data_IF_962312653328
#
_entry.id   IF_962312653328
#
_cell.length_a   1.000
_cell.length_b   1.000
_cell.length_c   1.000
_cell.angle_alpha   90.00
_cell.angle_beta   90.00
_cell.angle_gamma   90.00
#
_symmetry.space_group_name_H-M   'P 1'
#
loop_
_entity.id
_entity.type
_entity.pdbx_description
1 polymer ?
#
# COMPACT_ATOMS: atom_id res chain seq x y z
N UNK A 1 10.77 31.61 -0.77
CA UNK A 1 10.85 30.59 -1.73
C UNK A 1 10.15 29.53 -0.71
N UNK A 2 8.94 28.92 -1.24
CA UNK A 2 8.32 27.54 -0.67
C UNK A 2 9.49 26.49 -1.12
N UNK A 3 10.03 25.28 -0.35
CA UNK A 3 10.38 23.57 -0.95
C UNK A 3 9.22 23.48 -1.09
N UNK A 4 9.13 22.51 -2.25
CA UNK A 4 7.97 21.82 -2.74
C UNK A 4 8.61 20.23 -2.01
N UNK A 5 7.30 19.77 -1.55
CA UNK A 5 7.56 18.28 -1.44
C UNK A 5 6.67 17.38 -1.90
N UNK A 6 7.03 16.87 -3.31
CA UNK A 6 6.07 16.07 -4.68
C UNK A 6 5.67 14.52 -3.93
N UNK A 7 4.62 14.30 -3.64
CA UNK A 7 3.85 12.67 -2.82
C UNK A 7 3.03 12.48 -3.89
N UNK A 8 3.67 11.00 -3.97
CA UNK A 8 2.76 10.10 -4.78
C UNK A 8 2.42 9.15 -4.04
N UNK A 9 1.12 8.54 -4.62
CA UNK A 9 0.06 8.02 -4.57
C UNK A 9 -0.68 7.37 -5.32
N UNK A 10 -0.76 5.70 -5.75
CA UNK A 10 -1.05 5.04 -6.79
C UNK A 10 -2.11 4.44 -6.07
N UNK A 11 -3.49 4.17 -7.00
CA UNK A 11 -4.90 3.66 -6.74
C UNK A 11 -5.90 3.78 -7.40
N UNK A 12 -6.86 2.54 -7.29
CA UNK A 12 -7.79 2.65 -8.29
C UNK A 12 -9.30 3.09 -7.30
N UNK A 13 -9.98 3.49 -8.25
CA UNK A 13 -11.53 3.84 -7.99
C UNK A 13 -11.87 2.84 -6.44
N UNK A 14 -11.13 1.88 -6.26
CA UNK A 14 -12.05 1.07 -5.26
C UNK A 14 -11.19 1.57 -4.03
N UNK A 15 -10.34 1.89 -4.05
CA UNK A 15 -9.40 2.68 -3.02
C UNK A 15 -9.26 4.12 -3.04
N UNK A 16 -10.51 4.68 -3.26
CA UNK A 16 -10.66 6.24 -3.16
C UNK A 16 -10.88 6.23 -1.93
N UNK A 17 -11.66 5.68 -0.95
CA UNK A 17 -11.88 5.87 0.50
C UNK A 17 -10.58 6.02 1.44
N UNK A 18 -9.67 5.14 1.27
CA UNK A 18 -9.03 4.84 1.94
C UNK A 18 -7.62 5.66 1.45
N UNK A 19 -7.49 6.33 0.01
CA UNK A 19 -6.91 7.09 -0.38
C UNK A 19 -7.03 8.96 0.31
N UNK A 20 -8.35 9.06 0.58
CA UNK A 20 -8.90 9.82 1.01
C UNK A 20 -8.46 10.18 2.51
N UNK A 21 -8.28 8.98 3.32
CA UNK A 21 -7.99 8.78 4.77
C UNK A 21 -6.66 9.48 4.86
N UNK A 22 -6.18 8.69 4.17
CA UNK A 22 -4.14 8.46 4.10
C UNK A 22 -3.86 9.79 3.66
N UNK A 23 -4.66 10.36 3.01
CA UNK A 23 -4.38 11.89 2.28
C UNK A 23 -4.60 12.93 3.26
N UNK A 24 -6.03 12.95 4.08
CA UNK A 24 -6.27 13.78 4.69
C UNK A 24 -5.33 13.14 6.54
N UNK A 25 -4.67 12.31 6.37
CA UNK A 25 -4.12 12.16 7.94
C UNK A 25 -2.98 12.45 7.54
N UNK A 26 -2.36 12.15 6.54
CA UNK A 26 -0.99 12.99 6.34
C UNK A 26 -0.91 14.29 6.16
N UNK A 27 -1.85 15.22 5.67
CA UNK A 27 -1.94 16.47 5.67
C UNK A 27 -2.34 17.51 7.12
N UNK A 28 -2.95 16.53 7.29
CA UNK A 28 -3.66 16.47 9.07
C UNK A 28 -2.03 16.91 10.52
N UNK A 29 -0.91 16.25 10.00
CA UNK A 29 0.12 15.72 10.83
C UNK A 29 1.31 16.82 10.12
N UNK A 30 1.07 16.94 9.30
CA UNK A 30 1.99 17.88 8.08
C UNK A 30 2.62 18.75 8.55
N UNK A 31 4.02 19.50 8.61
CA UNK A 31 4.43 20.53 9.23
C UNK A 31 4.75 21.28 7.97
N UNK A 32 4.64 22.55 7.88
CA UNK A 32 4.28 24.19 6.89
C UNK A 32 5.47 24.28 6.72
N UNK A 33 6.28 24.23 8.14
CA UNK A 33 7.88 24.95 7.68
C UNK A 33 8.81 23.51 7.98
N UNK A 34 9.96 23.91 7.73
CA UNK A 34 11.41 23.17 7.78
C UNK A 34 12.58 24.12 7.81
N UNK A 35 13.08 24.59 9.29
CA UNK A 35 13.47 25.73 9.64
C UNK A 35 12.65 27.13 9.11
N UNK A 36 13.50 27.83 8.11
CA UNK A 36 12.61 29.36 8.12
C UNK A 36 12.16 29.34 6.58
N UNK A 37 11.85 27.80 6.49
CA UNK A 37 11.36 27.79 5.05
C UNK A 37 9.91 27.37 5.39
N UNK A 38 8.90 27.95 4.74
CA UNK A 38 7.78 27.39 3.90
C UNK A 38 7.73 25.88 3.34
N UNK A 39 7.20 24.81 4.07
CA UNK A 39 6.79 23.61 2.64
C UNK A 39 5.35 23.91 1.92
N UNK A 40 5.50 22.84 0.79
CA UNK A 40 4.47 22.97 -0.15
C UNK A 40 3.94 21.73 -0.13
N UNK A 41 3.18 20.57 0.15
CA UNK A 41 2.76 19.23 -0.34
C UNK A 41 2.40 19.45 -1.93
N UNK A 42 3.16 18.75 -3.20
CA UNK A 42 2.42 18.69 -4.74
C UNK A 42 2.21 17.26 -4.44
N UNK A 43 0.58 16.93 -4.38
CA UNK A 43 0.35 15.64 -4.58
C UNK A 43 -0.46 15.40 -5.68
N UNK A 44 0.25 14.27 -6.19
CA UNK A 44 0.25 13.77 -7.64
C UNK A 44 -0.70 11.86 -7.12
N UNK A 45 -1.73 12.28 -7.72
CA UNK A 45 -2.55 10.55 -7.67
C UNK A 45 -2.63 10.20 -8.81
N UNK A 46 -1.82 9.43 -8.59
CA UNK A 46 -2.15 8.52 -10.22
C UNK A 46 -3.03 7.60 -10.16
N UNK A 47 -3.85 7.62 -10.84
CA UNK A 47 -5.83 6.61 -10.47
C UNK A 47 -5.75 6.01 -12.09
N UNK A 48 -6.68 4.80 -11.91
CA UNK A 48 -7.31 4.09 -12.68
C UNK A 48 -8.43 4.24 -12.63
N UNK A 49 -9.18 4.77 -13.78
CA UNK A 49 -10.52 4.93 -13.78
C UNK A 49 -11.72 5.91 -12.74
N UNK A 50 -10.47 6.46 -12.43
CA UNK A 50 -11.15 7.26 -10.85
C UNK A 50 -12.49 7.89 -11.54
N UNK A 51 -13.66 8.01 -10.70
CA UNK A 51 -14.80 9.04 -10.71
C UNK A 51 -14.60 10.24 -11.02
N UNK A 52 -14.99 10.95 -11.55
CA UNK A 52 -15.41 12.66 -11.20
C UNK A 52 -16.35 12.82 -10.22
N UNK A 53 -17.15 12.25 -9.47
CA UNK A 53 -17.54 12.03 -8.08
C UNK A 53 -16.38 11.70 -6.85
N UNK A 54 -15.62 10.78 -6.74
CA UNK A 54 -14.60 10.44 -6.12
C UNK A 54 -13.49 11.84 -6.14
N UNK A 55 -12.65 12.32 -7.60
CA UNK A 55 -12.04 12.72 -7.80
C UNK A 55 -11.83 14.52 -6.36
N UNK A 56 -14.20 15.04 -7.20
CA UNK A 56 -14.50 15.92 -6.43
C UNK A 56 -14.35 15.72 -4.80
N UNK A 57 -14.65 14.26 -4.36
CA UNK A 57 -14.44 14.38 -3.07
C UNK A 57 -13.80 14.25 -2.50
N UNK A 58 -12.18 13.86 -3.10
CA UNK A 58 -10.69 13.98 -2.59
C UNK A 58 -10.22 15.24 -2.89
N UNK A 59 -10.31 16.07 -3.57
CA UNK A 59 -10.40 17.85 -3.77
C UNK A 59 -11.05 18.44 -2.31
N UNK A 60 -12.60 17.50 -2.03
CA UNK A 60 -13.54 18.70 -0.88
C UNK A 60 -12.49 17.82 0.64
N UNK A 61 -12.12 16.73 0.55
CA UNK A 61 -11.08 16.00 1.39
C UNK A 61 -9.92 16.97 2.10
N UNK A 62 -9.40 17.50 0.82
CA UNK A 62 -8.29 18.48 1.03
C UNK A 62 -7.97 19.52 1.46
N UNK A 63 -9.25 20.63 0.60
CA UNK A 63 -9.50 21.92 1.12
C UNK A 63 -9.06 22.59 2.09
N UNK A 64 -9.18 21.82 3.34
CA UNK A 64 -8.52 22.51 4.10
C UNK A 64 -7.43 22.23 4.67
N UNK A 65 -6.23 21.89 3.60
CA UNK A 65 -5.03 21.86 3.76
C UNK A 65 -4.67 23.06 2.11
N UNK A 66 -5.76 23.87 1.46
CA UNK A 66 -5.01 24.20 0.40
C UNK A 66 -3.90 25.65 0.76
N UNK A 67 -4.05 26.41 1.40
CA UNK A 67 -2.74 26.90 2.19
C UNK A 67 -1.28 26.36 1.85
N UNK A 68 -1.35 25.38 2.28
CA UNK A 68 0.67 24.95 1.89
C UNK A 68 0.53 23.23 0.97
N UNK A 69 -1.12 22.75 0.17
CA UNK A 69 -1.00 21.53 -0.44
C UNK A 69 -2.00 22.15 -1.50
N UNK A 70 -1.42 21.24 -2.13
CA UNK A 70 -2.20 21.08 -4.21
C UNK A 70 -2.69 19.64 -4.99
N UNK A 71 -3.40 19.06 -5.37
CA UNK A 71 -3.64 17.67 -5.57
C UNK A 71 -4.10 18.09 -7.08
N UNK A 72 -3.32 17.14 -7.70
CA UNK A 72 -3.60 16.42 -9.49
C UNK A 72 -3.78 15.03 -9.45
N UNK A 73 -4.75 15.02 -10.42
CA UNK A 73 -5.09 13.50 -11.12
C UNK A 73 -4.67 12.89 -12.18
N UNK A 74 -4.03 12.30 -12.50
CA UNK A 74 -3.30 11.45 -13.33
C UNK A 74 -3.46 10.00 -13.90
N UNK A 75 -4.66 10.28 -14.37
CA UNK A 75 -4.80 8.96 -15.03
C UNK A 75 -4.24 7.57 -15.91
N UNK A 76 -3.85 6.80 -15.99
CA UNK A 76 -3.32 5.87 -16.89
C UNK A 76 -4.05 5.31 -17.08
N UNK A 77 -5.82 4.99 -16.78
CA UNK A 77 -6.46 3.54 -17.30
C UNK A 77 -6.28 2.83 -18.66
N UNK A 78 -5.70 4.41 -19.90
CA UNK A 78 -6.05 3.48 -20.85
C UNK A 78 -4.24 3.83 -21.20
N UNK A 79 -3.41 2.96 -22.56
CA UNK A 79 -2.39 3.37 -22.95
C UNK A 79 -2.53 4.60 -23.94
N UNK A 80 -1.35 5.28 -24.22
CA UNK A 80 -1.64 6.18 -25.16
C UNK A 80 -1.24 5.42 -26.83
N UNK A 81 -2.46 4.87 -27.48
CA UNK A 81 -2.47 4.56 -28.48
C UNK A 81 -2.41 5.28 -29.83
N UNK A 82 -2.04 6.24 -29.71
CA UNK A 82 -1.53 7.42 -30.71
C UNK A 82 -0.16 7.83 -30.72
N UNK A 83 1.10 7.58 -30.31
CA UNK A 83 2.27 8.40 -30.20
C UNK A 83 3.17 6.98 -31.53
N UNK A 84 3.34 8.11 -31.90
CA UNK A 84 3.96 7.42 -33.38
C UNK A 84 5.98 7.96 -33.17
N UNK A 85 5.70 8.39 -31.96
CA UNK A 85 6.95 7.80 -31.33
C UNK A 85 7.77 6.23 -31.10
N UNK A 86 8.55 6.29 -31.42
CA UNK A 86 9.42 4.71 -31.47
C UNK A 86 10.11 4.47 -29.40
N UNK A 87 9.43 5.85 -28.59
CA UNK A 87 9.88 5.51 -27.37
C UNK A 87 8.11 5.17 -26.99
N UNK A 88 8.41 4.40 -26.03
CA UNK A 88 7.27 3.93 -24.87
C UNK A 88 6.85 5.05 -24.44
N UNK A 89 5.50 5.71 -23.92
CA UNK A 89 5.39 6.21 -22.76
C UNK A 89 5.46 6.10 -21.40
N UNK A 90 6.08 6.32 -20.25
CA UNK A 90 5.56 5.94 -19.20
C UNK A 90 4.39 5.24 -19.05
N UNK A 91 3.17 5.46 -19.55
CA UNK A 91 1.88 4.96 -19.27
C UNK A 91 1.67 3.68 -19.89
N UNK A 92 2.29 3.49 -21.14
CA UNK A 92 2.97 1.98 -22.04
C UNK A 92 3.72 1.42 -21.36
N UNK A 93 4.16 1.61 -20.73
CA UNK A 93 5.23 0.93 -20.01
C UNK A 93 4.79 -0.02 -19.02
N UNK A 94 3.96 1.05 -18.21
CA UNK A 94 2.76 0.46 -16.72
C UNK A 94 1.94 -1.02 -17.28
N UNK A 95 1.56 -0.59 -18.74
CA UNK A 95 0.95 -1.45 -18.89
C UNK A 95 1.42 -3.08 -19.80
N UNK A 96 2.88 -2.75 -20.51
CA UNK A 96 3.74 -3.51 -21.10
C UNK A 96 4.12 -4.37 -19.89
N UNK A 97 4.52 -3.85 -18.64
CA UNK A 97 5.37 -4.21 -17.62
C UNK A 97 3.99 -5.54 -17.04
N UNK A 98 2.80 -4.60 -16.80
CA UNK A 98 1.72 -5.69 -16.17
C UNK A 98 1.02 -6.68 -16.63
N UNK A 99 1.44 -6.44 -18.29
CA UNK A 99 1.03 -7.33 -19.47
C UNK A 99 2.01 -9.05 -19.27
N UNK A 100 3.23 -8.77 -18.60
CA UNK A 100 4.40 -9.26 -18.40
C UNK A 100 3.66 -10.51 -17.15
N UNK A 101 3.18 -10.38 -15.91
CA UNK A 101 2.97 -10.66 -14.74
C UNK A 101 2.49 -11.87 -15.19
N UNK A 102 2.32 -13.13 -14.00
CA UNK A 102 1.67 -14.56 -13.77
C UNK A 102 0.24 -14.15 -13.26
N UNK A 103 -0.45 -15.15 -13.76
CA UNK A 103 -1.94 -14.56 -13.76
C UNK A 103 -2.35 -14.64 -11.84
N UNK A 104 -1.42 -15.31 -11.05
CA UNK A 104 -1.93 -15.12 -9.94
C UNK A 104 -1.56 -13.50 -9.23
N UNK A 105 -0.73 -12.93 -9.82
CA UNK A 105 -0.36 -11.68 -9.67
C UNK A 105 -1.18 -10.92 -10.37
N UNK A 106 -1.45 -10.90 -11.58
CA UNK A 106 -2.54 -9.90 -12.36
C UNK A 106 -4.20 -10.49 -11.63
N UNK A 107 -4.31 -11.47 -11.24
CA UNK A 107 -6.03 -11.43 -10.24
C UNK A 107 -5.58 -10.94 -8.76
N UNK A 108 -4.11 -10.97 -8.37
CA UNK A 108 -4.37 -9.80 -7.22
C UNK A 108 -4.23 -8.85 -6.95
N UNK A 109 -3.54 -8.23 -8.04
CA UNK A 109 -2.80 -6.55 -7.97
C UNK A 109 -3.64 -6.15 -9.29
N UNK A 110 -4.09 -4.79 -9.32
CA UNK A 110 -3.85 -3.89 -9.90
C UNK A 110 -3.00 -3.47 -10.74
N UNK A 111 -2.93 -2.82 -12.21
CA UNK A 111 -2.07 -2.57 -12.80
C UNK A 111 -0.92 -1.35 -11.91
N UNK A 112 -2.20 -0.79 -11.11
CA UNK A 112 -1.65 0.32 -10.15
C UNK A 112 0.04 0.18 -9.36
N UNK A 113 0.16 -0.80 -9.08
CA UNK A 113 1.83 -1.66 -8.57
C UNK A 113 2.48 -1.00 -9.58
N UNK A 114 2.08 -1.56 -10.90
CA UNK A 114 3.67 -1.08 -11.46
C UNK A 114 4.25 0.15 -11.75
N UNK A 115 3.20 1.75 -11.69
CA UNK A 115 3.74 2.81 -11.21
C UNK A 115 4.77 3.13 -10.90
N UNK A 116 5.28 2.32 -9.51
CA UNK A 116 6.15 2.28 -8.61
C UNK A 116 7.70 2.33 -9.68
N UNK A 117 7.32 1.51 -11.12
CA UNK A 117 8.75 1.32 -11.60
C UNK A 117 8.86 1.64 -12.45
N UNK A 118 8.16 3.26 -12.99
CA UNK A 118 8.55 4.33 -13.80
C UNK A 118 8.20 5.31 -13.71
N UNK A 119 8.66 6.13 -12.40
CA UNK A 119 8.50 7.22 -11.19
C UNK A 119 9.48 8.25 -12.02
N UNK A 120 10.32 7.91 -12.51
CA UNK A 120 11.30 8.82 -13.03
C UNK A 120 11.02 9.31 -14.86
N UNK A 121 10.07 8.56 -15.21
CA UNK A 121 9.33 8.89 -16.68
C UNK A 121 7.78 9.67 -16.48
N UNK A 122 7.61 9.32 -15.38
CA UNK A 122 5.93 9.99 -15.11
C UNK A 122 6.03 11.28 -14.32
N UNK A 123 7.28 11.54 -13.48
CA UNK A 123 7.86 12.58 -13.13
C UNK A 123 9.05 13.17 -13.19
N UNK A 124 9.38 13.44 -14.50
CA UNK A 124 10.43 13.96 -15.15
C UNK A 124 11.39 15.66 -14.20
N UNK A 125 10.30 16.63 -13.85
CA UNK A 125 10.56 17.59 -13.29
C UNK A 125 11.10 17.41 -11.81
N UNK A 126 10.83 16.33 -10.89
CA UNK A 126 11.57 16.09 -9.34
C UNK A 126 12.59 15.36 -9.64
N UNK A 127 13.69 15.35 -8.87
CA UNK A 127 14.90 15.14 -8.78
C UNK A 127 14.51 14.23 -7.32
N UNK A 128 13.52 14.15 -6.63
CA UNK A 128 13.23 13.57 -5.26
C UNK A 128 11.66 13.87 -5.10
N UNK A 129 10.95 12.71 -4.61
CA UNK A 129 9.69 12.17 -3.81
C UNK A 129 9.68 11.55 -3.07
N UNK A 130 8.52 11.46 -2.35
CA UNK A 130 7.47 10.81 -1.80
C UNK A 130 6.76 9.53 -2.30
N UNK A 131 7.00 8.60 -2.07
CA UNK A 131 5.56 7.64 -2.09
C UNK A 131 4.61 6.81 -1.29
N UNK A 132 3.75 6.86 -1.58
CA UNK A 132 2.98 5.49 -0.06
C UNK A 132 1.93 4.83 -0.95
N UNK A 133 1.11 3.89 -0.15
CA UNK A 133 0.09 3.60 -0.56
C UNK A 133 -1.06 3.90 0.55
N UNK A 134 -2.06 3.62 -0.87
CA UNK A 134 -3.61 4.45 -0.61
C UNK A 134 -3.69 3.37 0.87
N UNK A 135 -3.55 2.44 1.19
CA UNK A 135 -3.84 1.66 2.46
C UNK A 135 -3.31 2.27 3.89
N UNK A 136 -3.16 3.60 4.08
CA UNK A 136 -2.21 4.00 4.97
C UNK A 136 -2.74 4.94 6.08
N UNK A 137 -2.50 5.53 7.40
CA UNK A 137 -2.82 6.15 7.89
C UNK A 137 -1.59 6.57 8.64
N UNK A 138 -1.30 8.07 8.35
CA UNK A 138 -0.77 8.69 9.20
C UNK A 138 -1.04 9.28 10.79
N UNK A 139 0.51 9.14 11.67
CA UNK A 139 0.18 9.53 13.47
C UNK A 139 1.27 10.90 13.36
N UNK A 140 2.23 10.86 12.51
CA UNK A 140 2.73 12.33 12.76
C UNK A 140 3.50 12.77 11.10
N UNK A 141 4.21 13.87 11.58
CA UNK A 141 4.81 14.16 10.12
C UNK A 141 5.31 13.85 9.55
N UNK A 142 5.73 13.48 8.20
CA UNK A 142 6.02 13.11 7.25
C UNK A 142 7.20 13.73 6.56
N UNK A 143 7.35 14.97 6.70
CA UNK A 143 8.49 16.24 5.79
C UNK A 143 9.51 15.85 6.38
N UNK A 144 10.08 15.16 7.09
CA UNK A 144 12.07 15.12 7.54
C UNK A 144 12.21 14.05 6.69
N UNK A 145 11.52 13.10 6.44
CA UNK A 145 11.69 11.96 5.79
C UNK A 145 12.18 12.27 4.26
N UNK A 146 11.46 13.65 3.39
CA UNK A 146 11.83 14.20 2.14
C UNK A 146 13.50 14.74 2.71
N UNK A 147 13.99 15.31 3.70
CA UNK A 147 15.05 15.68 3.67
C UNK A 147 16.30 14.24 4.22
N UNK A 148 16.22 13.64 4.24
CA UNK A 148 17.16 12.23 4.57
C UNK A 148 18.13 12.38 3.24
N UNK A 149 19.52 12.19 3.33
CA UNK A 149 19.93 12.19 1.81
C UNK A 149 20.02 10.63 1.54
N UNK A 150 20.33 11.20 0.05
CA UNK A 150 20.26 9.31 -0.84
C UNK A 150 21.08 9.21 -1.47
N UNK A 151 21.88 9.87 -1.10
CA UNK A 151 23.04 9.91 -2.22
C UNK A 151 23.84 8.41 -2.26
N UNK A 152 24.04 8.18 -3.80
CA UNK A 152 24.04 6.96 -3.79
C UNK A 152 22.86 5.83 -3.89
N UNK A 153 22.02 6.37 -3.06
CA UNK A 153 21.16 5.18 -3.12
C UNK A 153 19.99 5.79 -4.01
N UNK A 154 19.01 4.69 -4.89
CA UNK A 154 18.08 4.56 -5.21
C UNK A 154 16.89 4.94 -4.70
N UNK A 155 16.56 4.49 -3.68
CA UNK A 155 15.41 4.71 -2.57
C UNK A 155 15.42 4.38 -1.36
N UNK A 156 15.00 4.94 -0.43
CA UNK A 156 14.54 4.48 0.98
C UNK A 156 13.29 4.09 1.25
N UNK A 157 13.70 2.15 2.00
CA UNK A 157 12.34 1.73 2.44
C UNK A 157 12.67 1.08 3.82
N UNK A 158 11.46 0.58 4.35
CA UNK A 158 11.49 -0.42 5.40
C UNK A 158 11.51 -1.61 4.91
N UNK A 159 12.41 -2.39 5.46
CA UNK A 159 12.35 -4.59 5.20
C UNK A 159 11.03 -4.42 5.29
N UNK A 160 10.49 -5.51 4.98
CA UNK A 160 9.19 -6.10 5.28
C UNK A 160 9.64 -6.72 6.16
N UNK A 161 8.28 -6.96 7.10
CA UNK A 161 8.43 -7.90 8.53
C UNK A 161 8.21 -9.64 8.31
N UNK A 162 7.54 -9.35 6.87
CA UNK A 162 6.74 -10.60 7.04
C UNK A 162 7.34 -11.53 5.66
N UNK A 163 8.30 -11.11 5.13
CA UNK A 163 9.79 -11.57 4.37
C UNK A 163 10.40 -12.80 5.33
N UNK A 164 10.67 -14.14 4.79
CA UNK A 164 11.54 -14.89 5.38
C UNK A 164 13.02 -14.34 5.69
N UNK A 165 13.53 -14.65 6.58
CA UNK A 165 15.17 -13.79 7.02
C UNK A 165 16.09 -14.15 6.44
N UNK A 166 16.07 -15.32 5.59
CA UNK A 166 17.14 -16.00 5.40
C UNK A 166 16.49 -17.53 4.27
N UNK A 167 17.30 -17.75 3.12
CA UNK A 167 16.68 -18.87 2.63
C UNK A 167 16.84 -20.23 3.03
N UNK A 168 17.75 -20.18 4.29
CA UNK A 168 17.71 -20.82 5.31
C UNK A 168 16.86 -21.31 6.07
N UNK A 169 15.88 -20.19 6.59
CA UNK A 169 15.03 -20.24 7.15
C UNK A 169 13.57 -20.41 6.36
N UNK A 170 13.46 -20.01 5.30
CA UNK A 170 12.59 -20.44 4.09
C UNK A 170 12.63 -22.06 3.73
N UNK A 171 13.47 -22.76 3.88
CA UNK A 171 14.16 -24.03 3.66
C UNK A 171 13.56 -24.68 4.70
N UNK A 172 13.59 -24.03 6.36
CA UNK A 172 13.14 -24.87 7.61
C UNK A 172 11.62 -24.73 7.54
N UNK A 173 11.31 -23.38 6.85
CA UNK A 173 9.53 -23.71 7.28
C UNK A 173 8.80 -24.30 5.88
N UNK A 174 9.62 -24.22 5.18
CA UNK A 174 9.08 -25.14 3.66
C UNK A 174 8.85 -27.35 4.30
N UNK A 175 9.82 -27.38 5.04
CA UNK A 175 10.19 -28.52 5.50
C UNK A 175 9.43 -29.21 6.71
N UNK A 176 8.74 -27.81 7.62
CA UNK A 176 7.48 -27.81 8.39
C UNK A 176 6.22 -27.63 7.66
N UNK A 177 5.67 -27.22 6.96
CA UNK A 177 5.27 -26.83 6.29
C UNK A 177 5.08 -26.87 4.26
N UNK A 178 5.00 -28.23 4.35
CA UNK A 178 5.31 -28.31 2.99
C UNK A 178 3.86 -28.02 1.62
N UNK A 179 2.94 -27.65 2.03
CA UNK A 179 1.82 -27.06 1.01
C UNK A 179 1.38 -25.11 0.54
N UNK A 180 2.64 -24.54 2.01
CA UNK A 180 2.44 -23.38 1.88
C UNK A 180 2.34 -23.04 0.15
N UNK A 181 2.45 -21.83 -0.85
CA UNK A 181 2.27 -21.57 -1.54
C UNK A 181 3.46 -20.53 -1.98
N UNK A 182 4.71 -21.08 -1.52
CA UNK A 182 6.14 -20.47 -1.46
C UNK A 182 6.66 -21.05 -2.87
N UNK A 183 5.95 -22.05 -3.81
CA UNK A 183 6.20 -23.06 -4.92
C UNK A 183 6.24 -21.70 -6.08
N UNK A 184 5.95 -20.23 -5.82
CA UNK A 184 6.49 -19.76 -7.68
C UNK A 184 7.91 -19.54 -7.33
N UNK A 185 8.32 -18.79 -6.57
CA UNK A 185 9.66 -18.74 -6.73
C UNK A 185 10.11 -19.94 -6.94
N UNK A 186 10.28 -21.06 -6.16
CA UNK A 186 11.42 -22.13 -6.56
C UNK A 186 10.63 -22.63 -8.06
N UNK A 187 9.69 -22.55 -9.07
CA UNK A 187 10.11 -23.05 -10.08
C UNK A 187 10.87 -22.05 -11.19
N UNK A 188 10.83 -21.23 -10.58
CA UNK A 188 10.84 -19.79 -11.94
C UNK A 188 12.11 -19.24 -11.61
N UNK A 189 12.59 -19.08 -10.40
CA UNK A 189 13.99 -18.44 -9.60
C UNK A 189 15.06 -19.03 -9.91
N UNK A 190 16.07 -18.45 -9.67
CA UNK A 190 17.33 -19.13 -9.39
C UNK A 190 17.93 -19.06 -7.96
N UNK A 191 18.63 -19.75 -7.28
CA UNK A 191 19.03 -19.81 -6.19
C UNK A 191 19.51 -18.60 -5.82
N UNK A 192 20.29 -17.31 -6.61
CA UNK A 192 20.71 -15.96 -6.28
C UNK A 192 19.95 -15.45 -6.16
N UNK A 193 18.34 -15.24 -6.76
CA UNK A 193 17.86 -14.06 -6.69
C UNK A 193 16.87 -14.79 -5.57
N UNK A 194 16.39 -15.79 -5.06
CA UNK A 194 15.72 -16.17 -4.47
C UNK A 194 16.57 -15.47 -2.95
N UNK A 195 17.72 -15.90 -2.83
CA UNK A 195 18.65 -15.30 -1.90
C UNK A 195 18.08 -13.90 -1.79
N UNK A 196 18.62 -13.45 -2.83
CA UNK A 196 18.55 -11.46 -3.02
C UNK A 196 16.79 -11.30 -2.15
N UNK A 197 16.10 -12.07 -2.70
CA UNK A 197 14.80 -11.87 -1.98
C UNK A 197 14.57 -11.75 -0.72
N UNK A 198 14.71 -12.96 -0.51
CA UNK A 198 14.99 -13.67 1.26
C UNK A 198 15.67 -12.46 2.46
N UNK A 199 16.53 -12.17 1.51
CA UNK A 199 17.39 -11.49 2.95
C UNK A 199 17.28 -10.14 2.41
N UNK A 200 16.80 -9.37 1.02
CA UNK A 200 16.53 -8.01 1.25
C UNK A 200 15.80 -6.99 0.73
N UNK A 201 14.05 -7.85 0.86
CA UNK A 201 12.73 -7.80 0.49
C UNK A 201 12.33 -6.83 1.23
N UNK A 202 12.01 -5.42 0.88
CA UNK A 202 11.61 -4.43 1.38
C UNK A 202 10.26 -4.13 1.14
N UNK A 203 9.43 -3.88 1.99
CA UNK A 203 8.10 -3.46 1.83
C UNK A 203 8.16 -1.77 1.09
N UNK A 204 7.46 -1.66 0.07
CA UNK A 204 7.42 -0.82 -1.01
C UNK A 204 5.72 0.14 -1.14
N UNK A 205 5.49 0.02 0.47
CA UNK A 205 4.35 0.89 0.77
C UNK A 205 4.75 2.06 1.12
N UNK A 206 5.99 2.28 1.35
CA UNK A 206 6.48 4.18 2.25
C UNK A 206 8.13 3.51 1.46
N UNK A 207 8.23 4.81 0.27
CA UNK A 207 9.12 5.33 -0.63
C UNK A 207 9.55 6.78 -0.69
N UNK A 208 11.10 6.87 -0.27
CA UNK A 208 11.72 7.97 -0.36
C UNK A 208 12.26 8.00 -1.91
N UNK A 209 11.93 8.38 -2.84
CA UNK A 209 12.93 7.83 -4.81
C UNK A 209 13.66 9.23 -4.86
N UNK A 210 14.88 8.89 -5.41
CA UNK A 210 15.96 9.61 -5.70
C UNK A 210 15.66 9.63 -6.96
N UNK A 211 14.85 9.86 -8.06
CA UNK A 211 14.63 10.24 -9.64
C UNK A 211 15.94 10.92 -10.02
N UNK A 212 17.05 11.71 -10.07
CA UNK A 212 17.77 12.21 -10.47
C UNK A 212 18.92 10.72 -11.08
N UNK A 213 18.96 10.15 -10.01
CA UNK A 213 19.84 8.89 -9.56
C UNK A 213 18.74 7.41 -10.80
N UNK A 214 17.79 7.32 -10.46
CA UNK A 214 17.03 6.48 -11.28
C UNK A 214 17.72 7.03 -12.77
N UNK A 215 16.83 8.35 -13.20
CA UNK A 215 17.49 8.34 -14.84
C UNK A 215 18.93 8.28 -15.19
N UNK A 216 20.02 8.71 -14.20
CA UNK A 216 21.33 8.47 -14.26
C UNK A 216 21.74 7.31 -14.46
N UNK A 217 21.29 6.15 -13.84
CA UNK A 217 21.75 4.71 -14.36
C UNK A 217 20.73 4.10 -14.63
N UNK A 218 19.52 4.65 -15.73
CA UNK A 218 18.77 4.09 -16.46
C UNK A 218 17.92 2.98 -16.20
N UNK A 219 17.56 3.06 -14.63
CA UNK A 219 16.71 1.84 -14.09
C UNK A 219 15.58 1.33 -14.16
N UNK A 220 14.93 2.76 -14.89
CA UNK A 220 13.33 1.81 -15.07
C UNK A 220 13.48 1.09 -16.54
N UNK A 221 14.40 0.89 -17.48
CA UNK A 221 14.99 0.36 -18.77
C UNK A 221 15.10 -1.27 -18.21
N UNK A 222 15.84 -0.78 -16.86
CA UNK A 222 16.67 -2.49 -16.26
C UNK A 222 15.67 -2.79 -15.84
N UNK A 223 14.72 -2.20 -15.03
CA UNK A 223 13.36 -2.77 -14.31
C UNK A 223 12.16 -3.49 -15.15
N UNK A 224 12.05 -2.47 -16.50
CA UNK A 224 11.15 -3.21 -17.70
C UNK A 224 11.90 -4.39 -18.17
N UNK A 225 13.19 -4.48 -18.73
CA UNK A 225 13.91 -5.66 -19.27
C UNK A 225 13.76 -6.95 -18.17
N UNK A 226 14.15 -6.34 -16.62
CA UNK A 226 13.86 -7.47 -15.31
C UNK A 226 12.65 -7.97 -15.57
N UNK A 227 11.42 -7.69 -15.84
CA UNK A 227 10.14 -7.66 -15.64
C UNK A 227 9.68 -8.77 -16.77
N UNK A 228 10.40 -8.42 -18.20
CA UNK A 228 10.43 -9.16 -18.96
C UNK A 228 10.58 -10.81 -19.06
N UNK A 229 12.06 -10.99 -18.14
CA UNK A 229 12.19 -12.27 -18.33
C UNK A 229 11.71 -12.61 -17.02
N UNK A 230 11.21 -11.84 -16.25
CA UNK A 230 10.87 -12.55 -14.57
C UNK A 230 10.06 -11.60 -13.91
N UNK A 231 8.75 -11.60 -14.85
CA UNK A 231 7.58 -11.14 -14.25
C UNK A 231 6.42 -11.96 -13.81
N UNK A 232 7.01 -13.18 -15.02
CA UNK A 232 6.06 -14.84 -14.95
C UNK A 232 6.39 -15.26 -13.24
N UNK A 233 7.44 -14.62 -12.48
CA UNK A 233 8.37 -15.60 -11.15
C UNK A 233 7.91 -14.89 -10.53
N UNK A 234 7.44 -14.10 -9.96
CA UNK A 234 7.20 -12.74 -8.99
C UNK A 234 6.13 -12.92 -8.20
N UNK A 235 5.83 -12.91 -6.97
CA UNK A 235 4.69 -13.10 -5.94
C UNK A 235 4.49 -11.61 -5.46
N UNK A 236 5.20 -10.32 -5.02
CA UNK A 236 4.58 -9.24 -5.04
C UNK A 236 5.32 -8.50 -6.14
N UNK A 237 4.77 -8.40 -7.41
CA UNK A 237 5.59 -7.73 -8.21
C UNK A 237 6.73 -6.57 -8.83
N UNK A 238 6.38 -5.29 -8.19
CA UNK A 238 6.96 -4.23 -8.06
C UNK A 238 7.90 -4.38 -6.79
N UNK A 239 7.25 -5.06 -5.58
CA UNK A 239 8.35 -5.28 -4.53
C UNK A 239 9.31 -6.37 -4.60
N UNK A 240 8.87 -7.20 -5.34
CA UNK A 240 10.02 -8.49 -6.38
C UNK A 240 11.49 -7.76 -7.11
N UNK A 241 11.07 -6.98 -8.20
CA UNK A 241 11.52 -6.38 -9.21
C UNK A 241 12.42 -5.29 -8.51
N UNK A 242 11.85 -4.37 -7.56
CA UNK A 242 12.79 -3.64 -7.03
C UNK A 242 13.81 -3.87 -5.82
N UNK A 243 13.26 -4.88 -5.55
CA UNK A 243 14.20 -5.72 -4.75
C UNK A 243 15.62 -6.88 -5.45
N UNK A 244 15.03 -7.30 -6.71
CA UNK A 244 16.50 -8.28 -7.72
C UNK A 244 16.61 -6.65 -8.17
N UNK A 245 16.49 -5.38 -8.59
CA UNK A 245 16.95 -4.93 -9.32
C UNK A 245 17.73 -3.76 -8.40
N UNK A 246 17.72 -3.31 -7.01
CA UNK A 246 18.34 -2.38 -6.10
C UNK A 246 18.71 -2.85 -5.32
N UNK A 247 18.60 -4.18 -4.72
CA UNK A 247 19.06 -4.62 -3.10
C UNK A 247 20.28 -3.50 -2.70
N UNK A 248 21.21 -3.42 -3.67
CA UNK A 248 22.39 -2.63 -3.02
C UNK A 248 22.86 -1.33 -2.98
N UNK A 249 21.48 -0.70 -3.31
CA UNK A 249 21.37 0.77 -3.71
C UNK A 249 19.81 1.03 -2.67
N UNK A 250 19.48 0.54 -1.81
CA UNK A 250 18.74 0.72 -1.19
C UNK A 250 18.90 1.57 0.46
N UNK A 251 18.76 2.58 1.18
CA UNK A 251 18.40 3.18 2.22
C UNK A 251 17.59 2.22 3.28
N UNK A 252 17.77 1.46 4.27
CA UNK A 252 17.07 0.97 5.24
C UNK A 252 16.65 1.69 5.85
N UNK A 253 15.39 2.05 5.62
CA UNK A 253 14.14 2.99 7.01
C UNK A 253 14.28 2.46 7.96
N UNK A 254 14.07 3.29 8.93
CA UNK A 254 13.05 2.79 10.12
C UNK A 254 11.46 2.24 9.94
N UNK A 255 11.26 1.07 10.91
CA UNK A 255 10.14 0.83 10.96
C UNK A 255 8.62 1.92 10.87
N UNK A 256 9.07 3.09 11.58
CA UNK A 256 8.39 4.13 11.96
C UNK A 256 7.73 4.76 10.75
N UNK A 257 8.29 4.46 9.78
CA UNK A 257 7.94 5.03 8.39
C UNK A 257 6.60 4.06 7.56
N UNK A 258 6.88 2.64 8.03
CA UNK A 258 5.89 2.18 7.20
C UNK A 258 5.29 0.85 8.19
N UNK A 259 4.96 1.38 8.92
CA UNK A 259 4.70 0.33 10.42
C UNK A 259 3.47 -0.57 10.32
N UNK A 260 3.34 -1.97 10.22
CA UNK A 260 2.11 -2.66 10.10
C UNK A 260 1.64 -2.90 11.20
N UNK A 261 0.29 -2.47 11.50
CA UNK A 261 -0.39 -2.47 13.12
C UNK A 261 0.02 -3.47 14.08
N UNK A 262 0.13 -5.18 13.73
CA UNK A 262 0.86 -5.73 14.59
C UNK A 262 2.18 -5.28 14.79
N UNK A 263 2.81 -4.56 14.29
CA UNK A 263 4.34 -4.26 15.04
C UNK A 263 4.64 -3.19 15.54
N UNK A 264 3.42 -2.40 15.67
CA UNK A 264 3.66 -1.04 16.79
C UNK A 264 3.55 -0.90 17.71
N UNK A 265 3.09 -2.56 18.74
CA UNK A 265 3.12 -3.00 19.71
C UNK A 265 4.19 -3.75 20.39
N UNK A 266 4.99 -3.88 18.89
CA UNK A 266 6.77 -4.31 19.45
C UNK A 266 7.77 -3.76 19.95
N UNK A 267 8.09 -3.38 20.77
CA UNK A 267 9.35 -2.68 21.10
C UNK A 267 10.45 -2.69 20.23
N UNK A 268 10.97 -4.19 19.51
CA UNK A 268 11.90 -5.10 18.82
C UNK A 268 11.89 -4.08 17.45
N UNK A 269 9.83 -3.56 16.98
CA UNK A 269 10.34 -2.99 15.52
C UNK A 269 10.16 -1.78 15.42
N UNK A 270 8.96 -0.83 16.69
CA UNK A 270 9.09 0.36 17.62
C UNK A 270 9.10 0.08 18.25
N UNK A 271 10.32 1.02 18.89
CA UNK A 271 10.53 1.22 20.35
C UNK A 271 10.09 2.23 20.76
N UNK A 272 9.16 3.20 20.72
CA UNK A 272 8.48 4.46 20.97
C UNK A 272 7.38 3.98 19.81
N UNK A 273 6.43 3.96 20.00
CA UNK A 273 4.92 4.11 19.19
C UNK A 273 4.39 5.55 18.93
N UNK A 274 4.75 6.77 19.66
CA UNK A 274 4.23 7.46 19.97
C UNK A 274 5.57 8.47 18.35
N UNK A 275 6.63 7.92 17.92
CA UNK A 275 7.40 8.40 17.22
C UNK A 275 6.83 7.32 15.60
N UNK A 276 5.50 7.06 15.43
CA UNK A 276 5.51 6.32 14.51
C UNK A 276 4.89 7.13 13.91
N UNK A 277 5.69 7.49 12.55
CA UNK A 277 5.05 8.49 11.49
C UNK A 277 3.51 7.90 10.90
N UNK A 278 3.97 6.34 10.22
CA UNK A 278 2.48 6.00 9.42
C UNK A 278 2.54 4.29 9.51
N UNK A 279 1.03 4.08 9.47
CA UNK A 279 0.70 2.98 9.61
C UNK A 279 0.47 2.60 8.04
N UNK A 280 1.13 1.18 8.17
CA UNK A 280 0.17 1.00 6.95
C UNK A 280 -0.57 -0.60 6.62
N UNK A 281 -1.59 -1.06 6.30
CA UNK A 281 -2.81 -1.78 6.56
C UNK A 281 -2.39 -2.99 5.64
N UNK A 282 -1.53 -3.17 5.21
CA UNK A 282 -1.71 -4.25 4.58
C UNK A 282 -1.94 -5.64 4.49
N UNK A 283 -1.91 -6.68 3.55
CA UNK A 283 -2.30 -8.06 4.25
C UNK A 283 -4.18 -8.52 4.81
N UNK A 284 -3.90 -8.80 6.07
CA UNK A 284 -5.41 -8.93 6.55
C UNK A 284 -5.56 -7.15 7.03
N UNK A 285 -6.59 -7.31 7.76
CA UNK A 285 -7.13 -5.87 8.84
C UNK A 285 -7.47 -5.10 8.01
N UNK A 286 -7.91 -4.77 7.11
CA UNK A 286 -8.05 -3.26 6.79
C UNK A 286 -9.32 -2.84 7.57
N UNK A 287 -8.77 -1.70 8.10
CA UNK A 287 -10.37 -0.72 9.08
C UNK A 287 -11.54 -0.57 8.31
N UNK A 288 -11.29 -0.17 7.08
CA UNK A 288 -12.92 -0.11 5.88
C UNK A 288 -13.39 -1.87 6.09
N UNK A 289 -12.69 -2.65 6.18
CA UNK A 289 -13.62 -4.34 6.40
C UNK A 289 -14.12 -4.38 7.35
N UNK A 290 -12.95 -4.32 8.41
CA UNK A 290 -12.91 -4.82 10.15
C UNK A 290 -13.03 -3.83 10.57
N UNK A 291 -13.65 -3.07 11.11
CA UNK A 291 -14.11 -1.98 11.68
C UNK A 291 -13.14 -2.61 13.59
N UNK A 292 -12.62 -3.77 14.10
CA UNK A 292 -12.55 -3.82 15.23
C UNK A 292 -11.05 -4.12 14.99
N UNK A 293 -10.37 -4.06 13.69
CA UNK A 293 -9.30 -4.47 13.61
C UNK A 293 -8.34 -3.34 14.72
N UNK A 294 -7.14 -3.79 14.60
CA UNK A 294 -5.88 -2.38 15.15
C UNK A 294 -6.23 -1.28 14.29
N UNK A 295 -5.94 0.10 15.63
CA UNK A 295 -5.85 1.26 14.60
C UNK A 295 -7.23 1.95 13.95
N UNK A 296 -8.30 0.49 13.93
CA UNK A 296 -9.80 1.28 13.12
C UNK A 296 -10.29 2.23 13.46
N UNK A 297 -10.49 2.88 15.06
CA UNK A 297 -10.58 3.58 15.80
C UNK A 297 -10.30 4.99 15.07
N UNK A 298 -9.13 5.21 15.21
CA UNK A 298 -8.28 6.64 14.82
C UNK A 298 -8.50 6.75 13.22
N UNK A 299 -8.72 5.45 12.44
CA UNK A 299 -8.42 5.27 10.80
C UNK A 299 -9.86 5.93 10.66
N UNK A 300 -11.49 5.55 11.23
CA UNK A 300 -12.76 6.32 11.19
C UNK A 300 -12.69 7.46 11.62
N UNK A 301 -11.69 7.76 12.81
CA UNK A 301 -11.93 8.80 13.16
C UNK A 301 -11.65 10.06 12.13
N UNK A 302 -11.06 9.72 11.79
CA UNK A 302 -10.46 11.06 9.95
C UNK A 302 -11.52 10.34 8.87
N UNK A 303 -11.72 9.42 8.71
CA UNK A 303 -12.95 8.92 8.01
C UNK A 303 -14.38 10.23 8.49
N UNK A 304 -14.80 10.52 9.24
CA UNK A 304 -15.50 11.19 9.58
C UNK A 304 -15.20 12.46 9.09
N UNK A 305 -13.75 12.93 8.98
CA UNK A 305 -13.84 14.48 8.51
C UNK A 305 -13.68 14.57 6.92
N UNK A 306 -13.94 13.72 6.60
CA UNK A 306 -14.10 13.38 5.20
C UNK A 306 -15.25 13.42 4.04
N UNK A 307 -16.12 13.98 3.29
CA UNK A 307 -17.10 13.41 2.39
C UNK A 307 -17.47 12.17 2.07
N UNK A 308 -16.68 11.26 2.27
CA UNK A 308 -16.65 9.87 2.08
C UNK A 308 -17.31 9.20 2.89
N UNK A 309 -17.41 9.62 4.42
CA UNK A 309 -18.14 8.81 5.51
C UNK A 309 -19.82 8.50 5.33
N UNK A 310 -20.34 9.20 4.46
CA UNK A 310 -22.09 8.96 4.37
C UNK A 310 -22.14 7.81 3.20
N UNK A 311 -21.07 7.71 2.43
CA UNK A 311 -20.89 6.66 1.91
C UNK A 311 -20.74 5.65 2.04
N UNK A 312 -19.60 5.28 2.71
CA UNK A 312 -19.12 4.41 3.53
C UNK A 312 -19.92 3.57 3.94
N UNK A 313 -20.70 4.61 4.96
CA UNK A 313 -21.07 3.91 5.93
C UNK A 313 -22.92 3.02 5.61
N UNK A 314 -23.33 3.84 4.30
CA UNK A 314 -24.32 3.32 3.63
C UNK A 314 -23.64 2.02 2.85
N UNK A 315 -22.55 1.64 2.78
CA UNK A 315 -22.07 0.60 1.89
C UNK A 315 -21.38 -0.52 2.95
N UNK A 316 -20.92 -0.10 4.06
CA UNK A 316 -21.03 -1.11 4.90
C UNK A 316 -21.76 -1.73 5.67
N UNK A 317 -22.67 -1.13 5.91
CA UNK A 317 -24.39 -1.32 6.25
C UNK A 317 -25.03 -2.51 5.06
N UNK A 318 -24.86 -1.93 3.85
CA UNK A 318 -25.54 -2.96 2.70
C UNK A 318 -24.44 -4.64 2.87
N UNK A 319 -23.04 -4.20 2.90
CA UNK A 319 -22.39 -5.46 3.10
C UNK A 319 -22.64 -5.95 4.56
N UNK A 320 -22.90 -5.67 5.68
CA UNK A 320 -23.28 -6.13 6.70
C UNK A 320 -24.38 -7.00 6.40
N UNK A 321 -25.63 -6.12 5.95
CA UNK A 321 -26.94 -6.90 6.00
C UNK A 321 -26.85 -8.18 5.02
N UNK A 322 -25.95 -7.90 4.01
CA UNK A 322 -25.87 -8.85 2.60
C UNK A 322 -24.60 -10.69 3.49
N UNK A 323 -24.36 -9.86 4.02
CA UNK A 323 -23.26 -11.14 5.03
C UNK A 323 -24.15 -11.81 6.00
N UNK A 324 -25.30 -11.60 6.39
CA UNK A 324 -26.35 -12.47 7.40
C UNK A 324 -27.44 -13.14 6.48
N UNK A 325 -27.09 -14.00 5.90
CA UNK A 325 -27.89 -15.07 5.24
C UNK A 325 -29.51 -15.02 5.79
N UNK A 326 -30.44 -14.71 4.95
CA UNK A 326 -32.10 -15.31 6.19
C UNK A 326 -32.17 -16.32 7.11
N UNK A 327 -31.00 -16.80 6.97
CA UNK A 327 -31.34 -18.25 8.08
C UNK A 327 -30.41 -17.06 9.45
N UNK A 328 -29.70 -16.36 9.38
CA UNK A 328 -28.94 -15.90 10.22
C UNK A 328 -29.63 -14.80 10.64
N UNK A 329 -30.27 -14.21 9.57
CA UNK A 329 -31.43 -13.10 10.16
C UNK A 329 -31.75 -13.23 11.47
N UNK A 330 -32.70 -14.59 11.36
CA UNK A 330 -33.47 -15.03 12.58
C UNK A 330 -32.80 -15.08 13.79
N UNK A 331 -31.80 -15.88 13.30
CA UNK A 331 -30.78 -16.14 14.45
C UNK A 331 -29.87 -15.08 15.04
N UNK A 332 -29.62 -13.88 14.20
CA UNK A 332 -29.49 -12.60 14.64
C UNK A 332 -30.28 -12.00 15.25
N UNK A 333 -31.25 -12.35 14.98
CA UNK A 333 -32.49 -11.19 16.10
C UNK A 333 -33.22 -12.19 17.21
N UNK A 334 -32.52 -13.65 17.25
CA UNK A 334 -33.00 -14.33 18.33
C UNK A 334 -31.78 -13.94 19.26
N UNK A 335 -30.49 -13.67 18.73
CA UNK A 335 -29.05 -13.23 19.78
C UNK A 335 -29.30 -12.02 19.98
N UNK A 336 -30.04 -11.32 19.51
CA UNK A 336 -29.94 -9.32 19.68
C UNK A 336 -30.57 -9.15 20.59
N UNK A 337 -31.96 -9.93 20.52
CA UNK A 337 -32.70 -10.25 21.60
C UNK A 337 -32.38 -9.96 23.26
N UNK A 338 -31.25 -10.93 23.55
CA UNK A 338 -30.46 -11.01 24.96
C UNK A 338 -29.24 -9.99 25.45
N UNK A 339 -29.15 -9.60 23.95
CA UNK A 339 -27.85 -8.69 23.66
C UNK A 339 -28.20 -7.15 24.52
N UNK A 340 -29.32 -6.72 24.71
CA UNK A 340 -29.78 -5.68 25.81
C UNK A 340 -28.83 -6.03 27.24
N UNK A 341 -28.80 -7.09 27.29
CA UNK A 341 -27.96 -7.45 28.29
C UNK A 341 -26.46 -7.71 28.09
N UNK A 342 -25.45 -6.81 28.56
CA UNK A 342 -23.85 -6.07 27.93
C UNK A 342 -22.83 -7.06 28.15
N UNK A 343 -23.09 -8.27 29.26
CA UNK A 343 -21.83 -9.22 29.47
C UNK A 343 -21.64 -10.35 28.50
N UNK A 344 -22.56 -11.04 28.30
CA UNK A 344 -22.42 -11.70 26.66
C UNK A 344 -21.24 -11.82 25.05
N UNK A 345 -22.01 -10.39 24.39
CA UNK A 345 -21.92 -10.04 23.66
C UNK A 345 -20.26 -9.90 22.84
N UNK A 346 -19.61 -9.94 23.54
CA UNK A 346 -18.30 -9.95 22.75
C UNK A 346 -18.02 -10.94 23.46
N UNK A 347 -18.01 -12.46 23.88
CA UNK A 347 -17.82 -14.22 23.93
C UNK A 347 -18.66 -14.71 23.13
N UNK A 348 -19.53 -14.46 22.85
CA UNK A 348 -20.18 -14.85 21.75
C UNK A 348 -19.89 -14.55 20.07
N UNK A 349 -19.42 -13.42 20.31
CA UNK A 349 -19.28 -12.62 18.65
C UNK A 349 -17.98 -13.14 18.22
N UNK A 350 -16.70 -13.62 19.48
CA UNK A 350 -15.57 -14.09 19.52
C UNK A 350 -15.71 -15.59 18.78
N UNK A 351 -16.38 -16.42 19.57
CA UNK A 351 -16.89 -17.67 19.25
C UNK A 351 -17.81 -18.11 17.93
N UNK A 352 -18.26 -16.93 17.16
CA UNK A 352 -19.22 -16.98 16.18
C UNK A 352 -17.99 -16.33 14.77
N UNK A 353 -17.02 -15.60 15.00
CA UNK A 353 -16.24 -15.20 14.31
C UNK A 353 -15.29 -16.49 14.18
N UNK A 354 -14.63 -17.05 14.89
CA UNK A 354 -13.79 -17.60 15.12
C UNK A 354 -14.46 -19.05 14.33
N UNK A 355 -15.85 -19.39 14.42
CA UNK A 355 -15.96 -20.59 13.55
C UNK A 355 -16.61 -20.25 12.26
N UNK A 356 -16.98 -19.22 11.99
CA UNK A 356 -17.12 -18.50 10.53
C UNK A 356 -15.34 -18.26 9.85
N UNK A 357 -14.13 -18.01 10.39
CA UNK A 357 -13.04 -17.99 9.68
C UNK A 357 -12.68 -19.73 9.83
N UNK A 358 -12.96 -20.32 10.64
CA UNK A 358 -12.34 -21.92 10.46
C UNK A 358 -13.16 -22.64 9.22
N UNK A 359 -14.87 -22.12 8.91
CA UNK A 359 -15.41 -22.76 7.53
C UNK A 359 -15.12 -22.12 6.23
N UNK A 360 -14.36 -20.67 6.19
CA UNK A 360 -13.82 -20.16 5.33
C UNK A 360 -12.48 -20.25 5.32
N UNK A 361 -12.02 -21.09 6.30
CA UNK A 361 -10.31 -21.53 6.10
C UNK A 361 -10.27 -22.44 5.15
N UNK A 362 -11.43 -23.70 5.62
CA UNK A 362 -11.99 -25.02 4.73
C UNK A 362 -12.73 -25.24 3.91
N UNK A 363 -12.92 -23.93 3.07
CA UNK A 363 -13.66 -23.66 1.90
C UNK A 363 -12.20 -23.22 1.16
N UNK A 364 -11.55 -22.29 1.55
CA UNK A 364 -10.18 -21.85 0.80
C UNK A 364 -9.21 -23.13 0.63
N UNK A 365 -9.40 -24.29 1.79
CA UNK A 365 -8.40 -25.34 1.18
C UNK A 365 -9.05 -26.55 0.43
N UNK A 366 -10.39 -26.43 0.44
CA UNK A 366 -10.89 -27.55 -0.52
C UNK A 366 -11.33 -27.15 -1.82
N UNK A 367 -10.86 -25.90 -2.58
CA UNK A 367 -11.06 -25.21 -3.65
C UNK A 367 -9.23 -24.92 -4.30
#
# INVERSE_FOLDING_TARGET
>A
MSIIIPIIIAFDNHYAIPAGVSLYSMLACAKTKHHDKKLFYKIHCLVDNLSLENQRKLKETLAPFDAFASVDFLDISTPNLYTTSVELSAIDKIHEAFSQLNIYAKTRFSKMVMCRLFLASLFPQYDKIIMFDADTLFLNDVSESFFIPLDGYYFGAAKDFASPKSLKHFQTEREREPRQKFSLYEHYLNEKDMQIIYENHYNVGFLIVNLKLWRADHLEERLLNLTHQKGQCVFCPEQDLLTLACYQKVLILPYIYNTHPFMANQKRFVPNQQEIIMLHFYFVGKPWVLPTFLYSKEWHEILLKTPFYAEYSVKFLKQMTECLSLKDKQKTFEFLAPLLNKKTLLEYVFFRLSKIFKRLKERFLNS
#
